data_IF_232555389672
#
_entry.id   IF_232555389672
#
_cell.length_a   1.000
_cell.length_b   1.000
_cell.length_c   1.000
_cell.angle_alpha   90.00
_cell.angle_beta   90.00
_cell.angle_gamma   90.00
#
_symmetry.space_group_name_H-M   'P 1'
#
loop_
_entity.id
_entity.type
_entity.pdbx_description
1 polymer ?
#
# COMPACT_ATOMS: atom_id res chain seq x y z
N UNK A 1 -14.88 26.46 4.16
CA UNK A 1 -13.56 26.52 4.36
C UNK A 1 -13.17 25.52 2.56
N UNK A 2 -12.25 25.58 1.29
CA UNK A 2 -12.46 25.10 0.25
C UNK A 2 -11.10 24.28 0.25
N UNK A 3 -10.31 25.17 1.24
CA UNK A 3 -9.06 24.67 1.39
C UNK A 3 -8.20 23.71 3.03
N UNK A 4 -7.55 23.27 2.86
CA UNK A 4 -6.62 22.54 3.56
C UNK A 4 -6.01 23.74 4.79
N UNK A 5 -6.16 23.52 6.28
CA UNK A 5 -5.65 24.74 7.36
C UNK A 5 -6.16 24.60 8.44
N UNK A 6 -5.81 24.95 8.88
CA UNK A 6 -6.36 25.56 10.52
C UNK A 6 -6.29 26.94 10.57
N UNK A 7 -7.38 27.82 10.98
CA UNK A 7 -7.97 28.67 11.04
C UNK A 7 -8.30 29.29 12.37
N UNK A 8 -7.84 30.48 13.22
CA UNK A 8 -8.54 30.81 14.16
C UNK A 8 -9.05 32.65 13.99
N UNK A 9 -10.04 32.85 14.32
CA UNK A 9 -10.10 34.22 14.69
C UNK A 9 -11.31 34.90 15.68
N UNK A 10 -11.44 35.64 15.80
CA UNK A 10 -12.28 36.21 16.74
C UNK A 10 -13.64 37.06 16.37
N UNK A 11 -15.29 36.76 16.68
CA UNK A 11 -16.55 37.25 16.28
C UNK A 11 -16.06 38.17 18.19
N UNK A 12 -15.87 40.09 17.84
CA UNK A 12 -16.37 40.85 18.14
C UNK A 12 -17.60 41.15 18.46
N UNK A 13 -18.12 41.70 19.23
CA UNK A 13 -19.61 42.19 19.32
C UNK A 13 -19.16 43.73 20.13
N UNK A 14 -19.84 44.53 19.56
CA UNK A 14 -19.50 45.95 20.01
C UNK A 14 -20.73 46.65 20.34
N UNK A 15 -21.06 46.85 21.81
CA UNK A 15 -22.38 47.40 22.12
C UNK A 15 -22.30 49.02 22.86
N UNK A 16 -23.29 49.54 23.21
CA UNK A 16 -23.07 50.51 24.03
C UNK A 16 -23.37 50.81 25.46
N UNK A 17 -23.05 49.57 26.04
CA UNK A 17 -23.11 49.20 27.43
C UNK A 17 -21.78 50.04 27.92
N UNK A 18 -21.97 50.56 28.68
CA UNK A 18 -21.16 51.14 29.91
C UNK A 18 -20.12 50.33 30.34
N UNK A 19 -20.42 49.15 30.94
CA UNK A 19 -19.91 48.18 31.30
C UNK A 19 -18.81 46.95 30.96
N UNK A 20 -19.33 47.10 29.92
CA UNK A 20 -19.05 45.94 28.77
C UNK A 20 -19.05 46.48 27.54
N UNK A 21 -18.41 47.38 26.89
CA UNK A 21 -18.40 48.01 25.65
C UNK A 21 -18.20 46.46 24.51
N UNK A 22 -17.26 45.81 24.25
CA UNK A 22 -17.11 44.65 23.51
C UNK A 22 -16.69 43.37 23.97
N UNK A 23 -17.21 42.55 24.16
CA UNK A 23 -16.88 40.72 23.89
C UNK A 23 -16.29 40.41 22.69
N UNK A 24 -15.44 39.66 23.34
CA UNK A 24 -15.03 38.75 21.74
C UNK A 24 -15.14 36.99 22.15
N UNK A 25 -15.62 36.81 21.40
CA UNK A 25 -15.65 34.93 21.46
C UNK A 25 -14.45 34.25 20.20
N UNK A 26 -13.68 33.51 20.75
CA UNK A 26 -13.05 32.87 19.99
C UNK A 26 -12.93 31.93 18.91
N UNK A 27 -13.05 31.88 17.82
CA UNK A 27 -13.31 30.43 16.98
C UNK A 27 -12.00 30.13 16.62
N UNK A 28 -11.95 28.63 16.24
CA UNK A 28 -11.33 28.00 15.39
C UNK A 28 -11.95 27.02 14.82
N UNK A 29 -11.25 26.54 13.35
CA UNK A 29 -12.14 25.76 12.28
C UNK A 29 -11.03 24.97 11.96
N UNK A 30 -10.50 23.65 11.67
CA UNK A 30 -10.09 23.05 10.77
C UNK A 30 -10.77 22.18 9.62
N UNK A 31 -10.33 23.04 8.33
CA UNK A 31 -10.14 21.79 7.23
C UNK A 31 -9.41 21.02 6.75
N UNK A 32 -9.79 19.77 6.02
CA UNK A 32 -9.03 19.03 5.68
C UNK A 32 -9.56 18.30 4.52
N UNK A 33 -9.19 18.62 3.25
CA UNK A 33 -9.74 17.77 1.60
C UNK A 33 -8.85 17.14 1.25
N UNK A 34 -7.84 16.92 1.80
CA UNK A 34 -6.74 15.69 0.72
C UNK A 34 -7.10 14.78 1.81
N UNK A 35 -7.84 13.28 0.66
CA UNK A 35 -7.59 12.43 1.02
C UNK A 35 -6.40 11.07 0.87
N UNK A 36 -6.14 10.70 2.34
CA UNK A 36 -5.12 9.74 1.51
C UNK A 36 -5.46 8.46 1.12
N UNK A 37 -6.29 8.42 0.18
CA UNK A 37 -6.69 6.99 -0.43
C UNK A 37 -5.55 6.48 -1.22
N UNK A 38 -5.48 4.96 -1.27
CA UNK A 38 -4.23 4.58 -1.82
C UNK A 38 -4.31 3.16 -1.72
N UNK A 39 -4.13 2.78 -3.09
CA UNK A 39 -4.48 0.97 -2.52
C UNK A 39 -2.82 0.53 -3.62
N UNK A 40 -1.70 -0.32 -2.71
CA UNK A 40 -0.74 -0.16 -3.14
C UNK A 40 -0.33 -2.13 -4.06
N UNK A 41 -1.64 -2.20 -4.50
CA UNK A 41 -2.15 -3.71 -4.94
C UNK A 41 -1.20 -5.10 -4.33
N UNK A 42 -0.90 -5.74 -5.36
CA UNK A 42 -0.25 -7.23 -4.47
C UNK A 42 1.61 -6.60 -4.26
N UNK A 43 1.55 -6.62 -2.92
CA UNK A 43 3.18 -6.93 -2.19
C UNK A 43 3.30 -7.68 -2.04
N UNK A 44 4.70 -8.59 -2.28
CA UNK A 44 5.32 -9.62 -1.85
C UNK A 44 5.32 -9.74 -0.10
N UNK A 45 5.41 -11.06 0.99
CA UNK A 45 5.03 -10.72 2.19
C UNK A 45 6.40 -10.33 3.42
N UNK A 46 7.37 -10.22 2.02
CA UNK A 46 8.89 -10.21 2.46
C UNK A 46 9.49 -8.91 2.08
N UNK A 47 8.66 -8.06 1.40
CA UNK A 47 9.03 -6.72 0.69
C UNK A 47 7.81 -5.57 1.13
N UNK A 48 8.14 -4.70 0.96
CA UNK A 48 7.35 -3.22 0.90
C UNK A 48 7.16 -2.51 -0.05
N UNK A 49 5.85 -1.70 -0.12
CA UNK A 49 6.10 -0.65 -0.52
C UNK A 49 5.37 0.51 -0.41
N UNK A 50 6.06 1.59 -1.28
CA UNK A 50 5.99 2.95 -0.32
C UNK A 50 4.76 3.95 -1.36
N UNK A 51 4.54 5.17 -0.55
CA UNK A 51 3.94 6.19 -1.23
C UNK A 51 3.86 7.45 -0.36
N UNK A 52 4.22 8.26 -1.13
CA UNK A 52 4.55 9.69 -0.34
C UNK A 52 3.42 10.75 -0.83
N UNK A 53 2.84 10.95 0.35
CA UNK A 53 1.88 11.96 0.41
C UNK A 53 1.98 13.62 1.15
N UNK A 54 1.15 14.30 0.75
CA UNK A 54 1.85 15.69 1.40
C UNK A 54 0.58 16.29 1.77
N UNK A 55 0.80 16.78 2.85
CA UNK A 55 -0.15 17.44 3.89
C UNK A 55 0.08 18.87 3.28
N UNK A 56 -0.78 20.08 3.74
CA UNK A 56 -0.42 21.53 3.27
C UNK A 56 -1.76 22.05 4.39
N UNK A 57 -1.07 23.54 4.70
CA UNK A 57 -1.74 23.52 6.11
C UNK A 57 -1.90 25.56 5.22
N UNK A 58 -3.12 25.84 4.18
CA UNK A 58 -3.22 27.01 3.95
C UNK A 58 -4.08 28.08 4.91
N UNK A 59 -4.33 27.47 6.44
CA UNK A 59 -4.83 28.25 6.91
C UNK A 59 -3.92 29.54 7.70
N UNK A 60 -4.36 30.17 8.53
CA UNK A 60 -3.98 31.51 9.13
C UNK A 60 -2.83 30.88 10.63
N UNK A 61 -3.57 29.81 10.96
CA UNK A 61 -2.46 29.34 12.15
C UNK A 61 -1.72 27.82 12.57
N UNK A 62 -0.68 27.37 12.77
CA UNK A 62 -0.11 26.40 12.96
C UNK A 62 -0.87 24.93 13.34
N UNK A 63 -0.42 24.50 12.76
CA UNK A 63 -1.49 22.95 13.37
C UNK A 63 -0.03 21.73 13.41
N UNK A 64 -0.85 21.43 14.90
CA UNK A 64 -0.24 20.24 15.29
C UNK A 64 -0.70 18.86 15.22
N UNK A 65 -0.11 18.15 14.58
CA UNK A 65 -0.50 16.65 13.81
C UNK A 65 0.05 15.92 15.22
N UNK A 66 -0.58 15.67 16.21
CA UNK A 66 -0.90 15.03 17.46
C UNK A 66 -0.21 13.35 16.80
N UNK A 67 -1.00 12.66 15.98
CA UNK A 67 -1.02 11.54 15.56
C UNK A 67 -1.62 11.39 13.80
N UNK A 68 -0.80 10.42 12.96
CA UNK A 68 -1.53 9.44 12.38
C UNK A 68 -1.48 8.06 12.49
N UNK A 69 -3.03 7.90 12.52
CA UNK A 69 -3.06 5.98 12.62
C UNK A 69 -3.83 5.62 11.40
N UNK A 70 -3.11 3.98 10.99
CA UNK A 70 -3.82 3.49 9.59
C UNK A 70 -4.71 2.67 9.96
N UNK A 71 -4.52 1.74 11.62
CA UNK A 71 -5.78 1.14 11.79
C UNK A 71 -5.54 -0.17 11.58
N UNK A 72 -4.00 -0.20 10.55
CA UNK A 72 -3.81 -1.64 10.02
C UNK A 72 -2.23 -1.81 10.67
N UNK A 73 -1.23 -3.04 11.24
CA UNK A 73 -0.35 -2.71 11.55
C UNK A 73 0.56 -3.41 10.06
N UNK A 74 -0.30 -3.47 9.18
CA UNK A 74 0.90 -3.75 7.87
C UNK A 74 0.72 -2.22 7.43
N UNK A 75 -0.18 -1.31 7.50
CA UNK A 75 0.45 -0.04 7.20
C UNK A 75 1.14 0.86 8.23
N UNK A 76 2.29 1.71 7.82
CA UNK A 76 3.41 2.20 9.18
C UNK A 76 3.12 3.79 7.84
N UNK A 77 3.71 4.54 9.27
CA UNK A 77 3.83 6.03 8.42
C UNK A 77 5.40 6.86 9.25
N UNK A 78 6.03 7.44 8.62
CA UNK A 78 7.15 8.07 8.95
C UNK A 78 6.72 9.44 9.99
N UNK A 79 5.35 9.59 9.40
CA UNK A 79 4.79 11.02 10.58
C UNK A 79 5.41 11.08 11.96
N UNK A 80 5.82 11.74 12.46
CA UNK A 80 6.61 12.07 13.72
C UNK A 80 5.14 12.85 14.78
N UNK A 81 4.75 11.78 15.87
CA UNK A 81 3.60 12.18 16.46
C UNK A 81 3.82 13.95 17.33
N UNK A 82 3.36 14.59 16.90
CA UNK A 82 3.42 16.05 17.84
C UNK A 82 4.17 17.03 16.66
N UNK A 83 3.99 16.47 15.47
CA UNK A 83 4.62 17.30 14.43
C UNK A 83 3.77 18.78 13.99
N UNK A 84 4.49 20.06 13.98
CA UNK A 84 3.78 21.52 13.93
C UNK A 84 3.64 21.30 11.95
N UNK A 85 2.70 21.73 11.52
CA UNK A 85 2.69 21.99 10.87
C UNK A 85 2.18 23.68 10.46
N UNK A 86 2.90 24.29 9.93
CA UNK A 86 3.24 26.17 9.96
C UNK A 86 2.02 26.20 8.92
N UNK A 87 1.28 27.46 9.07
CA UNK A 87 0.51 28.43 8.72
C UNK A 87 1.18 28.17 7.38
N UNK A 88 0.46 28.03 6.19
CA UNK A 88 1.24 28.24 4.63
C UNK A 88 2.10 26.86 4.71
N UNK A 89 2.86 26.14 5.39
CA UNK A 89 3.18 24.97 5.23
C UNK A 89 2.86 23.83 4.83
N UNK A 90 3.89 23.13 3.98
CA UNK A 90 3.67 21.48 3.55
C UNK A 90 4.58 20.32 4.53
N UNK A 91 3.83 19.65 4.69
CA UNK A 91 4.77 18.36 5.30
C UNK A 91 4.78 17.30 4.59
N UNK A 92 5.60 16.14 3.70
CA UNK A 92 5.46 15.12 3.14
C UNK A 92 5.72 14.06 4.12
N UNK A 93 4.65 12.96 4.05
CA UNK A 93 4.56 11.76 4.75
C UNK A 93 4.27 10.66 4.23
N UNK A 94 5.74 9.93 4.12
CA UNK A 94 5.69 8.65 3.41
C UNK A 94 4.73 7.62 4.47
N UNK A 95 4.17 6.63 3.61
CA UNK A 95 3.53 5.32 4.33
C UNK A 95 3.62 4.30 3.28
N UNK A 96 4.11 3.06 4.30
CA UNK A 96 4.85 2.01 3.92
C UNK A 96 3.63 0.91 4.18
N UNK A 97 3.33 0.38 2.85
CA UNK A 97 2.58 -1.09 3.29
C UNK A 97 3.48 -1.99 3.07
N UNK A 98 3.78 -3.13 4.38
CA UNK A 98 4.54 -4.17 4.02
C UNK A 98 3.77 -5.52 4.97
N UNK A 99 3.03 -6.39 4.31
CA UNK A 99 1.91 -7.32 4.43
C UNK A 99 3.11 -8.08 4.98
N UNK A 100 2.45 -9.22 6.02
CA UNK A 100 3.17 -10.72 6.58
C UNK A 100 1.97 -11.46 6.50
N UNK A 101 1.08 -11.74 5.92
CA UNK A 101 -0.07 -12.60 5.50
C UNK A 101 -0.26 -12.26 3.84
N UNK A 102 -0.84 -13.28 3.58
CA UNK A 102 -1.29 -13.52 1.78
C UNK A 102 -2.96 -12.57 1.74
N UNK A 103 -3.35 -12.14 3.05
CA UNK A 103 -4.38 -11.64 2.67
C UNK A 103 -4.59 -10.20 2.42
N UNK A 104 -5.76 -9.94 2.02
CA UNK A 104 -6.19 -8.46 1.45
C UNK A 104 -5.84 -7.71 2.96
N UNK A 105 -5.60 -6.85 3.02
CA UNK A 105 -5.72 -5.62 4.32
C UNK A 105 -6.22 -4.21 3.89
N UNK A 106 -7.13 -3.84 4.40
CA UNK A 106 -7.67 -2.55 4.40
C UNK A 106 -7.93 -1.30 5.27
N UNK A 107 -7.26 -0.90 5.71
CA UNK A 107 -7.06 0.27 6.82
C UNK A 107 -7.58 1.55 6.37
N UNK A 108 -8.32 2.08 7.82
CA UNK A 108 -8.74 3.43 7.96
C UNK A 108 -7.67 4.60 8.39
N UNK A 109 -7.39 5.49 7.09
CA UNK A 109 -6.43 6.45 8.07
C UNK A 109 -7.13 7.60 8.58
N UNK A 110 -6.90 7.85 10.04
CA UNK A 110 -7.35 8.81 10.90
C UNK A 110 -6.54 9.79 11.57
N UNK A 111 -6.19 10.87 10.92
CA UNK A 111 -5.89 12.34 11.47
C UNK A 111 -6.34 12.39 13.02
N UNK A 112 -5.53 12.82 14.24
CA UNK A 112 -5.67 13.12 15.61
C UNK A 112 -4.69 14.56 15.71
N UNK A 113 -6.05 15.44 16.08
CA UNK A 113 -5.65 17.00 16.43
C UNK A 113 -5.66 17.41 17.53
N UNK A 114 -5.31 18.43 18.54
CA UNK A 114 -6.00 19.24 19.44
C UNK A 114 -7.64 19.56 19.25
N UNK A 115 -7.52 19.63 17.82
CA UNK A 115 -9.65 19.92 17.44
C UNK A 115 -10.14 18.73 17.42
N UNK A 116 -9.51 17.42 17.63
CA UNK A 116 -10.31 16.22 17.44
C UNK A 116 -9.85 15.29 16.17
N UNK A 117 -10.20 14.42 16.15
CA UNK A 117 -9.89 12.89 15.11
C UNK A 117 -10.42 13.56 13.67
N UNK A 118 -10.29 12.95 12.48
CA UNK A 118 -10.69 13.31 11.27
C UNK A 118 -10.41 12.18 10.76
N UNK A 119 -11.63 11.26 9.82
CA UNK A 119 -11.31 10.26 8.83
C UNK A 119 -10.36 11.01 7.71
N UNK A 120 -9.44 10.48 7.39
CA UNK A 120 -8.00 11.08 6.57
C UNK A 120 -7.95 10.45 4.98
N UNK A 121 -8.97 9.26 5.52
CA UNK A 121 -8.38 8.19 3.69
C UNK A 121 -8.34 6.76 4.09
N UNK A 122 -8.22 5.87 3.12
CA UNK A 122 -8.30 4.50 3.35
C UNK A 122 -7.27 3.86 2.81
N UNK A 123 -6.74 3.33 2.86
CA UNK A 123 -5.36 2.73 2.78
C UNK A 123 -5.93 0.85 1.95
N UNK A 124 -5.49 0.24 1.02
CA UNK A 124 -5.91 -0.83 0.67
C UNK A 124 -4.18 -1.81 0.18
N UNK A 125 -4.04 -2.73 0.27
CA UNK A 125 -3.42 -3.69 -0.58
C UNK A 125 -3.15 -4.88 -0.30
N UNK A 126 -2.61 -6.07 -1.13
CA UNK A 126 -2.59 -7.51 -0.83
C UNK A 126 -1.59 -8.06 -0.79
N UNK A 127 -1.41 -9.25 0.70
CA UNK A 127 0.07 -9.67 0.57
C UNK A 127 0.23 -10.99 -0.33
N UNK A 128 1.18 -11.12 -0.56
CA UNK A 128 1.54 -12.23 -2.23
C UNK A 128 2.70 -13.08 -1.60
N UNK A 129 2.32 -14.47 -2.23
CA UNK A 129 3.43 -15.53 -1.80
C UNK A 129 4.00 -15.20 -3.10
N UNK A 130 5.80 -15.40 -2.93
CA UNK A 130 6.62 -16.54 -3.89
C UNK A 130 5.85 -17.06 -4.89
N UNK A 131 6.56 -17.24 -6.29
CA UNK A 131 5.89 -18.00 -7.49
C UNK A 131 6.76 -19.51 -6.19
N UNK A 132 5.84 -20.26 -6.29
CA UNK A 132 6.17 -21.91 -6.21
C UNK A 132 6.01 -23.27 -7.48
N UNK A 133 6.94 -23.49 -7.45
CA UNK A 133 7.06 -24.66 -8.90
C UNK A 133 6.47 -25.37 -8.31
N UNK A 134 5.52 -26.47 -8.77
CA UNK A 134 5.13 -27.62 -8.86
C UNK A 134 5.01 -28.63 -9.63
N UNK A 135 5.54 -29.80 -10.10
CA UNK A 135 5.70 -30.60 -11.11
C UNK A 135 4.60 -31.77 -10.91
N UNK A 136 4.28 -32.35 -12.12
CA UNK A 136 3.29 -33.16 -12.02
C UNK A 136 4.03 -34.44 -11.93
N UNK A 137 5.22 -34.66 -12.13
CA UNK A 137 6.43 -35.82 -12.24
C UNK A 137 7.40 -35.44 -11.41
N UNK A 138 8.19 -36.28 -10.76
CA UNK A 138 10.03 -35.86 -10.46
C UNK A 138 10.84 -36.68 -11.13
N UNK A 139 10.65 -38.31 -11.69
CA UNK A 139 10.92 -38.99 -12.78
C UNK A 139 10.04 -39.51 -13.62
N UNK A 140 10.86 -39.71 -14.65
CA UNK A 140 10.27 -40.44 -15.96
C UNK A 140 10.78 -41.38 -15.85
N UNK A 141 9.83 -42.81 -16.56
CA UNK A 141 10.91 -43.82 -17.25
C UNK A 141 10.03 -44.37 -18.36
N UNK A 142 10.45 -44.88 -19.40
CA UNK A 142 10.23 -45.42 -21.03
C UNK A 142 11.35 -46.30 -21.07
N UNK A 143 10.36 -47.63 -21.82
CA UNK A 143 10.74 -48.03 -22.44
C UNK A 143 9.93 -48.43 -23.88
N UNK A 144 11.04 -48.65 -24.77
CA UNK A 144 10.18 -48.45 -26.03
C UNK A 144 11.10 -49.34 -27.24
N UNK A 145 10.53 -49.99 -27.97
CA UNK A 145 10.93 -50.40 -29.37
C UNK A 145 11.70 -49.46 -30.14
N UNK A 146 12.64 -49.94 -31.05
CA UNK A 146 13.36 -49.45 -31.69
C UNK A 146 12.10 -48.62 -33.23
N UNK A 147 12.70 -47.17 -33.25
CA UNK A 147 11.42 -46.73 -34.20
C UNK A 147 10.17 -46.50 -33.83
N UNK A 148 9.61 -46.81 -31.97
CA UNK A 148 8.37 -46.00 -31.57
C UNK A 148 9.31 -45.03 -30.89
N UNK A 149 8.19 -43.86 -30.58
CA UNK A 149 8.21 -42.81 -29.45
C UNK A 149 7.72 -43.22 -28.34
N UNK A 150 7.71 -42.98 -27.39
CA UNK A 150 6.73 -42.50 -25.58
C UNK A 150 6.91 -41.09 -25.88
N UNK A 151 5.57 -40.47 -25.35
CA UNK A 151 5.51 -39.22 -24.92
C UNK A 151 4.60 -39.04 -23.24
N UNK A 152 5.42 -38.27 -22.89
CA UNK A 152 4.76 -38.12 -21.41
C UNK A 152 4.30 -36.46 -21.26
N UNK A 153 3.23 -36.63 -20.77
CA UNK A 153 3.35 -34.87 -20.52
C UNK A 153 3.63 -34.76 -18.77
N UNK A 154 4.25 -33.72 -18.96
CA UNK A 154 4.91 -33.08 -17.49
C UNK A 154 3.83 -31.51 -17.44
N UNK A 155 3.36 -31.55 -15.60
CA UNK A 155 2.78 -30.28 -15.71
C UNK A 155 3.56 -29.16 -14.67
N UNK A 156 3.27 -28.15 -15.12
CA UNK A 156 4.50 -26.67 -14.33
C UNK A 156 3.07 -26.56 -13.88
N UNK A 157 2.49 -26.32 -12.49
CA UNK A 157 1.64 -25.70 -11.89
C UNK A 157 2.75 -24.56 -10.48
N UNK A 158 2.16 -23.40 -10.95
CA UNK A 158 2.62 -22.15 -9.92
C UNK A 158 1.68 -22.24 -8.77
N UNK A 159 2.38 -22.72 -7.28
CA UNK A 159 1.21 -22.74 -5.96
C UNK A 159 1.18 -21.34 -5.58
N UNK A 160 2.39 -20.23 -5.73
CA UNK A 160 2.11 -19.06 -5.22
C UNK A 160 1.77 -18.23 -5.93
N UNK A 161 1.72 -16.78 -5.65
CA UNK A 161 0.34 -15.90 -5.97
C UNK A 161 1.37 -14.59 -6.97
N UNK A 162 2.66 -14.56 -6.94
CA UNK A 162 3.60 -14.08 -8.11
C UNK A 162 4.17 -14.80 -9.41
N UNK A 163 3.73 -14.23 -10.63
CA UNK A 163 3.99 -15.18 -11.81
C UNK A 163 5.05 -15.74 -11.40
N UNK A 164 5.25 -17.02 -12.13
CA UNK A 164 6.75 -17.79 -11.89
C UNK A 164 6.96 -18.29 -13.58
N UNK A 165 8.19 -17.53 -14.01
CA UNK A 165 8.89 -17.60 -14.98
C UNK A 165 10.11 -19.03 -14.57
N UNK A 166 10.24 -19.71 -15.94
CA UNK A 166 10.55 -20.71 -15.71
C UNK A 166 11.47 -20.66 -17.52
N UNK A 167 12.50 -21.96 -17.52
CA UNK A 167 12.83 -22.54 -18.34
C UNK A 167 12.76 -23.85 -18.57
N UNK A 168 13.03 -24.39 -19.62
CA UNK A 168 13.34 -26.11 -19.73
C UNK A 168 14.71 -26.43 -20.85
N UNK A 169 15.45 -27.10 -20.27
CA UNK A 169 16.14 -27.71 -20.77
C UNK A 169 16.88 -28.70 -21.07
N UNK A 170 16.98 -30.17 -22.01
CA UNK A 170 17.79 -31.38 -22.29
C UNK A 170 18.72 -31.59 -21.43
N UNK A 171 19.30 -32.23 -21.05
CA UNK A 171 20.55 -32.69 -20.56
C UNK A 171 21.23 -33.26 -21.99
N UNK A 172 22.67 -32.59 -22.56
CA UNK A 172 23.31 -33.13 -23.47
C UNK A 172 23.80 -34.57 -23.51
N UNK A 173 23.71 -34.85 -22.69
CA UNK A 173 23.86 -36.71 -22.63
C UNK A 173 22.30 -37.25 -23.19
N UNK A 174 21.31 -36.83 -22.68
CA UNK A 174 20.14 -37.65 -23.80
C UNK A 174 20.12 -37.12 -25.06
N UNK A 175 21.13 -36.32 -25.46
CA UNK A 175 20.64 -35.78 -27.06
C UNK A 175 20.44 -36.72 -28.19
N UNK A 176 19.16 -36.02 -29.04
CA UNK A 176 18.83 -37.66 -29.51
C UNK A 176 18.04 -38.41 -29.52
N UNK A 177 18.01 -38.56 -28.41
CA UNK A 177 17.08 -39.67 -27.66
C UNK A 177 15.42 -38.73 -26.60
N UNK A 178 15.93 -37.74 -26.44
CA UNK A 178 14.63 -36.64 -25.21
C UNK A 178 14.90 -35.71 -26.11
N UNK A 179 13.44 -35.04 -26.61
CA UNK A 179 13.37 -33.46 -27.43
C UNK A 179 11.94 -32.95 -26.57
N UNK A 180 12.06 -31.94 -26.48
CA UNK A 180 10.89 -31.14 -25.19
C UNK A 180 9.91 -30.94 -26.72
N UNK A 181 8.73 -31.20 -26.75
CA UNK A 181 7.56 -30.94 -27.59
C UNK A 181 6.95 -29.68 -27.42
N UNK A 182 7.41 -28.84 -26.59
CA UNK A 182 6.52 -27.32 -26.11
C UNK A 182 7.55 -26.54 -25.87
N UNK A 183 7.26 -25.05 -25.89
CA UNK A 183 7.84 -23.66 -25.58
C UNK A 183 9.30 -24.37 -24.78
N UNK A 184 10.22 -23.72 -24.93
CA UNK A 184 11.65 -24.31 -23.81
C UNK A 184 11.73 -23.28 -22.72
N UNK A 185 10.73 -22.05 -22.39
CA UNK A 185 10.08 -21.38 -21.71
C UNK A 185 8.90 -20.86 -21.35
N UNK A 186 8.54 -19.94 -20.59
CA UNK A 186 7.28 -18.95 -20.11
C UNK A 186 7.13 -18.31 -18.69
N UNK A 187 5.72 -18.31 -19.15
CA UNK A 187 5.35 -17.91 -17.58
C UNK A 187 3.78 -18.36 -17.12
N UNK A 188 4.12 -18.68 -15.68
CA UNK A 188 2.83 -19.43 -15.16
C UNK A 188 2.35 -18.60 -13.79
N UNK A 189 1.13 -18.06 -14.53
CA UNK A 189 0.59 -17.06 -13.83
C UNK A 189 0.08 -17.94 -12.16
N UNK A 190 0.06 -17.32 -10.77
CA UNK A 190 -0.25 -17.80 -10.08
C UNK A 190 -1.86 -17.59 -9.89
#
# INVERSE_FOLDING_TARGET
PEDNGYWTGDVVLTSDSYQQPEHSVALSALSMNTLLDHDYGGVLTSLSSDTTFTLNNTGNTDLVLDSLRTGQEAFTTDLVDGTTLSSGGSQSIVVTFAPTTTDTVEGAVVLHTALGSIAFGTLAGDGWNWPEAQFSAKSLSAVTYVNNDTEFDIELTNLGDYPLDYTTTVDADFGGWVWLSADEGGNVSG
#
